data_IF_364980062792
#
_entry.id   IF_364980062792
#
_cell.length_a   1.000
_cell.length_b   1.000
_cell.length_c   1.000
_cell.angle_alpha   90.00
_cell.angle_beta   90.00
_cell.angle_gamma   90.00
#
_symmetry.space_group_name_H-M   'P 1'
#
loop_
_entity.id
_entity.type
_entity.pdbx_description
1 polymer ?
#
# COMPACT_ATOMS: atom_id res chain seq x y z
N UNK A 1 13.71 21.47 -4.87
CA UNK A 1 13.10 20.74 -5.70
C UNK A 1 13.97 20.17 -6.38
N UNK A 2 13.26 18.52 -6.25
CA UNK A 2 14.60 17.74 -7.10
C UNK A 2 14.77 17.11 -8.44
N UNK A 3 15.56 16.87 -8.80
CA UNK A 3 15.82 16.52 -9.90
C UNK A 3 15.13 15.86 -11.07
N UNK A 4 14.31 15.99 -11.92
CA UNK A 4 13.03 14.60 -12.38
C UNK A 4 13.86 13.99 -13.26
N UNK A 5 14.02 12.62 -12.55
CA UNK A 5 15.01 11.20 -12.81
C UNK A 5 13.44 10.52 -13.71
N UNK A 6 14.51 10.90 -15.31
CA UNK A 6 13.45 9.08 -16.11
C UNK A 6 13.86 7.86 -15.61
N UNK A 7 12.45 7.33 -14.61
CA UNK A 7 12.46 6.07 -14.52
C UNK A 7 12.44 4.84 -15.54
N UNK A 8 12.22 5.36 -16.65
CA UNK A 8 12.15 4.86 -17.50
C UNK A 8 10.47 3.68 -17.47
N UNK A 9 10.33 2.52 -17.69
CA UNK A 9 8.20 1.53 -17.77
C UNK A 9 8.33 2.11 -16.59
N UNK A 10 7.87 3.00 -15.75
CA UNK A 10 7.15 3.15 -14.09
C UNK A 10 6.24 4.14 -14.67
N UNK A 11 5.02 3.39 -13.85
CA UNK A 11 3.41 4.05 -13.75
C UNK A 11 3.06 3.62 -12.41
N UNK A 12 2.03 4.98 -12.18
CA UNK A 12 0.86 4.86 -11.36
C UNK A 12 -0.22 4.88 -12.09
N UNK A 13 -1.03 4.24 -11.22
CA UNK A 13 -2.81 3.95 -11.49
C UNK A 13 -3.56 5.25 -11.42
N UNK A 14 -4.02 5.09 -12.89
CA UNK A 14 -5.03 6.59 -12.72
C UNK A 14 -6.29 6.42 -12.13
N UNK A 15 -6.56 7.75 -11.67
CA UNK A 15 -7.52 8.06 -10.78
C UNK A 15 -9.06 7.48 -10.99
N UNK A 16 -8.94 7.36 -12.33
CA UNK A 16 -10.32 6.94 -13.20
C UNK A 16 -10.13 5.35 -13.67
N UNK A 17 -9.13 4.92 -13.09
CA UNK A 17 -9.09 2.91 -13.58
C UNK A 17 -10.01 2.32 -13.21
N UNK A 18 -10.42 1.75 -14.51
CA UNK A 18 -11.78 0.62 -14.67
C UNK A 18 -11.58 -0.26 -13.15
N UNK A 19 -12.03 -0.77 -12.30
CA UNK A 19 -12.28 -2.12 -11.63
C UNK A 19 -13.63 -3.09 -11.35
N UNK A 20 -14.27 -2.87 -12.34
CA UNK A 20 -15.55 -3.70 -12.61
C UNK A 20 -15.15 -4.65 -13.10
N UNK A 21 -14.43 -5.68 -13.70
CA UNK A 21 -13.06 -6.77 -13.61
C UNK A 21 -13.56 -7.32 -11.89
N UNK A 22 -12.71 -6.16 -11.46
CA UNK A 22 -12.28 -7.34 -9.75
C UNK A 22 -13.35 -7.23 -9.34
N UNK A 23 -14.49 -6.40 -9.24
CA UNK A 23 -15.84 -6.21 -8.50
C UNK A 23 -16.53 -7.53 -8.88
N UNK A 24 -16.55 -7.70 -10.18
CA UNK A 24 -17.54 -8.74 -10.84
C UNK A 24 -16.98 -10.31 -10.13
N UNK A 25 -15.70 -10.50 -10.66
CA UNK A 25 -15.01 -11.59 -9.76
C UNK A 25 -15.03 -11.95 -7.99
N UNK A 26 -14.76 -10.50 -7.16
CA UNK A 26 -15.17 -10.50 -5.94
C UNK A 26 -16.70 -10.77 -5.89
N UNK A 27 -17.68 -10.41 -6.61
CA UNK A 27 -19.57 -11.28 -6.25
C UNK A 27 -19.59 -12.47 -6.51
N UNK A 28 -18.18 -12.94 -8.00
CA UNK A 28 -19.02 -14.42 -7.75
C UNK A 28 -17.92 -15.19 -6.93
N UNK A 29 -17.61 -15.01 -6.08
CA UNK A 29 -16.69 -15.50 -5.13
C UNK A 29 -15.46 -16.33 -5.25
N UNK A 30 -15.08 -15.34 -6.39
CA UNK A 30 -13.40 -15.36 -6.94
C UNK A 30 -12.37 -15.10 -5.92
N UNK A 31 -11.27 -15.32 -5.90
CA UNK A 31 -10.03 -14.58 -4.91
C UNK A 31 -9.11 -13.70 -6.33
N UNK A 32 -9.45 -12.57 -6.54
CA UNK A 32 -8.50 -12.18 -7.43
C UNK A 32 -7.10 -12.13 -7.09
N UNK A 33 -6.02 -12.91 -8.30
CA UNK A 33 -4.61 -12.37 -8.10
C UNK A 33 -3.93 -11.37 -9.10
N UNK A 34 -3.67 -10.15 -8.78
CA UNK A 34 -3.38 -8.70 -9.64
C UNK A 34 -1.87 -9.11 -9.51
N UNK A 35 -1.30 -8.87 -10.72
CA UNK A 35 0.20 -8.76 -11.16
C UNK A 35 0.12 -7.12 -11.12
N UNK A 36 1.53 -6.56 -10.49
CA UNK A 36 1.65 -5.33 -10.03
C UNK A 36 1.63 -4.55 -12.10
N UNK A 37 1.14 -4.71 -12.78
CA UNK A 37 1.42 -4.18 -14.00
C UNK A 37 0.36 -3.21 -14.46
N UNK A 38 0.87 -2.17 -15.45
CA UNK A 38 -0.59 -1.07 -16.07
C UNK A 38 0.30 -1.21 -17.46
N UNK A 39 -1.20 -0.41 -17.97
CA UNK A 39 -1.06 -0.55 -19.68
C UNK A 39 -0.98 0.99 -19.53
N UNK A 40 -0.03 1.50 -20.10
CA UNK A 40 0.27 3.76 -20.46
C UNK A 40 -0.54 3.84 -21.65
N UNK A 41 -0.44 5.05 -22.00
CA UNK A 41 -1.47 5.82 -22.65
C UNK A 41 -1.03 4.95 -24.63
N UNK A 42 -0.05 4.63 -24.87
CA UNK A 42 0.40 4.27 -25.97
C UNK A 42 0.40 2.82 -25.75
N UNK A 43 -0.15 2.19 -25.05
CA UNK A 43 0.00 0.84 -25.20
C UNK A 43 0.93 -0.14 -24.33
N UNK A 44 2.10 0.48 -24.10
CA UNK A 44 2.76 0.60 -23.29
C UNK A 44 3.22 -0.75 -21.98
N UNK A 45 3.57 -1.60 -21.93
CA UNK A 45 3.45 -2.31 -20.34
C UNK A 45 4.15 -1.10 -19.41
N UNK A 46 3.80 -1.18 -18.27
CA UNK A 46 4.39 -0.31 -17.20
C UNK A 46 4.55 -0.66 -15.69
N UNK A 47 5.86 -1.04 -14.93
CA UNK A 47 5.70 -1.79 -13.71
C UNK A 47 4.91 -0.19 -13.04
N UNK A 48 4.18 -1.18 -11.93
CA UNK A 48 3.75 -0.11 -10.68
C UNK A 48 4.16 -0.89 -9.42
N UNK A 49 4.26 0.26 -8.53
CA UNK A 49 4.51 -0.34 -7.16
C UNK A 49 3.40 -0.96 -6.42
N UNK A 50 3.63 -2.34 -5.86
CA UNK A 50 2.63 -3.12 -5.83
C UNK A 50 1.55 -2.64 -4.55
N UNK A 51 2.31 -1.76 -3.12
CA UNK A 51 1.86 -1.20 -2.42
C UNK A 51 0.65 -0.09 -2.76
N UNK A 52 1.18 0.67 -3.68
CA UNK A 52 0.55 1.60 -4.58
C UNK A 52 -0.88 1.37 -4.89
N UNK A 53 -0.37 -0.22 -5.88
CA UNK A 53 -1.45 -0.38 -6.55
C UNK A 53 -3.00 -1.35 -5.46
N UNK A 54 -2.08 -1.75 -4.20
CA UNK A 54 -2.98 -2.53 -3.69
C UNK A 54 -3.75 -1.28 -2.99
N UNK A 55 -3.12 0.22 -2.29
CA UNK A 55 -3.60 0.86 -1.84
C UNK A 55 -5.30 1.19 -3.03
N UNK A 56 -4.65 1.80 -4.38
CA UNK A 56 -5.85 2.38 -5.34
C UNK A 56 -7.01 1.14 -4.97
N UNK A 57 -6.36 0.31 -5.52
CA UNK A 57 -7.73 -0.91 -5.89
C UNK A 57 -8.30 -1.09 -4.61
N UNK A 58 -8.26 -1.00 -3.48
CA UNK A 58 -8.73 -1.20 -1.90
C UNK A 58 -9.66 0.32 -1.91
N UNK A 59 -8.87 1.11 -2.22
CA UNK A 59 -9.82 2.21 -2.12
C UNK A 59 -10.81 2.85 -3.03
N UNK A 60 -10.65 1.72 -4.25
CA UNK A 60 -11.62 2.09 -5.67
C UNK A 60 -12.56 1.19 -5.37
N UNK A 61 -12.50 0.00 -4.79
CA UNK A 61 -13.22 -1.07 -4.14
C UNK A 61 -13.92 -0.72 -3.33
N UNK A 62 -13.74 0.39 -2.09
CA UNK A 62 -14.27 0.63 -1.07
C UNK A 62 -13.70 -0.71 0.02
N UNK A 63 -12.99 -1.32 0.05
CA UNK A 63 -12.34 -2.50 0.69
C UNK A 63 -12.50 -1.62 2.37
N UNK A 64 -12.88 -2.59 3.20
CA UNK A 64 -13.20 -1.87 4.61
C UNK A 64 -12.12 -2.41 5.52
N UNK A 65 -10.82 -3.21 4.19
CA UNK A 65 -9.72 -3.52 5.07
C UNK A 65 -8.65 -3.42 3.97
N UNK A 66 -7.07 -2.87 4.28
CA UNK A 66 -5.83 -3.29 2.83
C UNK A 66 -4.27 -3.65 4.36
N UNK A 67 -4.36 -5.03 4.20
CA UNK A 67 -3.35 -5.20 4.61
C UNK A 67 -1.72 -5.18 3.76
N UNK A 68 -0.79 -4.31 4.04
CA UNK A 68 1.04 -4.02 3.11
C UNK A 68 1.39 -5.08 4.32
N UNK A 69 1.71 -6.19 3.37
CA UNK A 69 2.77 -7.38 3.80
C UNK A 69 3.99 -7.09 3.21
N UNK A 70 5.22 -6.88 4.36
CA UNK A 70 6.61 -6.67 4.40
C UNK A 70 7.05 -7.77 4.95
N UNK A 71 8.54 -7.44 4.61
CA UNK A 71 9.63 -8.19 5.72
C UNK A 71 10.23 -8.04 7.11
N UNK A 72 9.32 -6.68 7.53
CA UNK A 72 9.40 -6.39 9.04
C UNK A 72 8.13 -7.00 9.59
N UNK A 73 8.33 -6.79 10.73
CA UNK A 73 7.01 -6.97 11.94
C UNK A 73 6.05 -5.88 11.78
N UNK A 74 6.42 -4.49 11.65
CA UNK A 74 5.79 -3.15 10.79
C UNK A 74 6.86 -2.31 11.69
N UNK A 75 5.93 -0.81 11.32
CA UNK A 75 6.48 0.09 11.12
C UNK A 75 7.26 0.25 12.37
N UNK A 76 8.64 0.29 12.65
CA UNK A 76 9.87 0.33 13.87
C UNK A 76 9.93 1.74 14.43
N UNK A 77 9.91 1.66 15.47
CA UNK A 77 10.55 3.06 16.27
C UNK A 77 12.29 3.06 16.37
N UNK A 78 12.49 4.54 16.27
CA UNK A 78 14.42 4.52 16.57
C UNK A 78 15.03 3.49 17.41
N UNK A 79 14.12 2.67 18.54
CA UNK A 79 14.59 1.64 19.15
C UNK A 79 14.77 0.49 18.28
N UNK A 80 13.99 -0.07 17.23
CA UNK A 80 13.51 -1.43 16.60
C UNK A 80 12.40 -1.83 16.88
N UNK A 81 11.84 -0.89 18.06
CA UNK A 81 10.50 -1.88 18.39
C UNK A 81 9.26 -1.42 17.36
N UNK A 82 8.22 -2.43 17.10
CA UNK A 82 7.20 -2.13 16.03
C UNK A 82 6.18 -1.08 17.16
N UNK A 83 5.98 -0.15 16.34
CA UNK A 83 5.24 0.77 16.27
C UNK A 83 3.39 0.36 16.37
N UNK A 84 2.78 0.23 17.23
CA UNK A 84 1.15 -1.11 17.26
C UNK A 84 0.09 0.22 16.51
N UNK A 85 0.09 1.78 16.95
CA UNK A 85 -0.49 2.30 16.06
C UNK A 85 0.01 3.61 15.93
N UNK A 86 -0.37 4.05 14.13
CA UNK A 86 0.06 5.22 13.62
C UNK A 86 -0.70 6.26 12.82
N UNK A 87 -0.53 7.43 13.80
CA UNK A 87 -1.61 8.48 12.78
C UNK A 87 -0.94 9.10 11.76
N UNK A 88 -1.75 9.37 10.41
CA UNK A 88 -0.98 9.59 9.25
C UNK A 88 0.11 10.81 9.71
N UNK A 89 -0.28 11.93 10.20
CA UNK A 89 0.72 12.80 10.42
C UNK A 89 2.37 12.18 11.47
N UNK A 90 2.03 10.87 12.37
CA UNK A 90 3.10 10.62 12.95
C UNK A 90 4.08 9.71 11.33
N UNK A 91 3.68 8.83 10.57
CA UNK A 91 3.78 8.37 9.89
C UNK A 91 4.03 9.53 9.11
N UNK A 92 4.30 10.35 8.31
CA UNK A 92 4.65 11.62 8.07
C UNK A 92 6.09 12.13 8.60
N UNK A 93 6.05 12.04 9.75
CA UNK A 93 6.82 12.80 10.40
C UNK A 93 7.92 11.42 10.34
N UNK A 94 7.92 10.49 10.68
CA UNK A 94 8.62 8.86 10.41
C UNK A 94 9.40 9.54 8.63
N UNK A 95 8.41 9.68 7.74
CA UNK A 95 9.48 9.60 5.95
C UNK A 95 10.06 11.11 6.02
N UNK A 96 9.48 11.30 6.77
CA UNK A 96 10.76 12.86 6.85
C UNK A 96 12.13 13.15 7.95
N UNK A 97 12.20 12.29 9.12
CA UNK A 97 13.21 12.74 9.90
C UNK A 97 14.17 11.21 9.30
N UNK A 98 14.16 10.49 8.31
CA UNK A 98 14.91 9.71 8.17
C UNK A 98 15.05 7.92 8.48
N UNK A 99 14.03 7.61 9.66
CA UNK A 99 13.60 6.85 10.50
C UNK A 99 13.32 5.01 9.61
N UNK A 100 12.17 6.09 8.51
CA UNK A 100 11.67 4.92 7.10
C UNK A 100 12.71 4.55 6.73
N UNK A 101 13.07 3.38 6.18
CA UNK A 101 13.81 3.22 5.15
C UNK A 101 13.05 3.17 3.70
N UNK A 102 13.50 3.48 2.55
CA UNK A 102 12.89 3.79 1.22
C UNK A 102 11.75 3.01 0.98
N UNK A 103 11.90 1.15 1.02
CA UNK A 103 10.70 0.30 0.97
C UNK A 103 9.52 0.80 1.79
N UNK A 104 9.94 1.06 3.10
CA UNK A 104 8.78 1.46 4.42
C UNK A 104 7.92 2.85 3.81
N UNK A 105 8.80 3.84 3.58
CA UNK A 105 8.21 5.05 3.20
C UNK A 105 7.32 4.80 1.85
N UNK A 106 7.74 4.05 0.99
CA UNK A 106 6.37 3.03 -0.38
C UNK A 106 5.31 2.99 0.63
N UNK A 107 5.38 2.23 1.61
CA UNK A 107 4.62 1.24 2.66
C UNK A 107 3.41 2.43 3.52
N UNK A 108 4.40 3.65 3.99
CA UNK A 108 3.81 4.54 4.43
C UNK A 108 2.83 5.18 3.87
N UNK A 109 3.15 5.50 2.16
CA UNK A 109 2.34 6.51 1.68
C UNK A 109 0.86 5.66 0.78
N UNK A 110 1.27 4.62 0.37
CA UNK A 110 0.34 3.50 0.17
C UNK A 110 -0.72 3.93 1.06
N UNK A 111 -0.43 3.16 2.86
CA UNK A 111 -1.66 3.25 3.84
C UNK A 111 -1.90 4.78 3.87
N UNK A 112 -1.18 5.44 3.92
CA UNK A 112 -2.01 6.77 4.53
C UNK A 112 -2.49 7.20 3.20
N UNK A 113 -2.76 7.00 1.59
CA UNK A 113 -3.29 7.29 0.89
C UNK A 113 -4.59 6.45 0.88
N UNK A 114 -4.49 5.08 1.50
CA UNK A 114 -5.79 4.80 1.19
C UNK A 114 -6.54 4.64 2.39
N UNK A 115 -6.24 5.12 3.52
CA UNK A 115 -6.44 5.58 4.60
C UNK A 115 -7.57 7.10 4.36
N UNK A 116 -7.33 8.29 3.87
CA UNK A 116 -7.41 9.03 3.26
C UNK A 116 -8.38 8.95 2.09
N UNK A 117 -8.67 8.22 1.12
CA UNK A 117 -9.36 7.49 0.32
C UNK A 117 -10.55 6.65 0.93
N UNK A 118 -10.43 6.52 2.49
CA UNK A 118 -12.07 5.83 2.94
C UNK A 118 -11.64 4.44 3.39
N UNK A 119 -10.60 3.83 3.25
CA UNK A 119 -10.45 2.78 3.28
C UNK A 119 -10.29 2.34 5.03
N UNK A 120 -11.25 1.97 5.70
CA UNK A 120 -11.65 1.85 7.21
C UNK A 120 -10.42 1.34 7.72
N UNK A 121 -9.82 0.54 7.44
CA UNK A 121 -8.71 -0.70 8.13
C UNK A 121 -7.49 -0.60 7.59
N UNK A 122 -6.48 -0.23 7.92
CA UNK A 122 -4.98 -0.17 7.30
C UNK A 122 -3.95 -0.65 8.05
N UNK A 123 -3.42 -1.51 7.45
CA UNK A 123 -2.41 -2.22 8.50
C UNK A 123 -0.90 -2.54 7.40
N UNK A 124 0.43 -2.08 8.24
CA UNK A 124 1.64 -2.54 7.89
C UNK A 124 2.30 -4.24 8.99
N UNK A 125 2.09 -5.58 7.86
CA UNK A 125 2.47 -6.92 9.12
C UNK A 125 3.12 -7.23 8.21
N UNK A 126 3.94 -8.40 9.05
CA UNK A 126 5.12 -8.84 8.58
C UNK A 126 4.65 -10.67 7.48
N UNK A 127 5.05 -10.25 6.31
CA UNK A 127 4.45 -10.87 5.17
C UNK A 127 5.03 -12.25 5.67
N UNK A 128 6.42 -12.62 6.76
CA UNK A 128 6.47 -13.91 6.75
C UNK A 128 6.29 -15.03 7.49
N UNK A 129 5.39 -13.84 8.50
CA UNK A 129 4.41 -15.10 9.43
C UNK A 129 2.98 -15.62 8.96
N UNK A 130 2.72 -16.32 8.32
CA UNK A 130 1.41 -16.76 8.51
C UNK A 130 0.08 -16.21 9.50
N UNK A 131 1.04 -16.38 10.73
CA UNK A 131 0.14 -16.37 11.91
C UNK A 131 -0.27 -14.59 12.24
N UNK A 132 1.50 -13.82 11.98
CA UNK A 132 1.19 -12.50 12.06
C UNK A 132 0.23 -12.12 11.03
N UNK A 133 0.06 -12.63 9.81
CA UNK A 133 -0.89 -11.91 9.01
C UNK A 133 -2.73 -12.13 9.03
N UNK A 134 -2.65 -13.74 10.20
CA UNK A 134 -4.15 -14.38 10.82
C UNK A 134 -4.49 -13.11 11.81
N UNK A 135 -3.33 -12.59 12.39
CA UNK A 135 -3.72 -12.15 13.80
C UNK A 135 -3.36 -10.75 13.91
N UNK A 136 -2.85 -9.91 12.31
CA UNK A 136 -2.62 -8.60 12.65
C UNK A 136 -1.76 -8.32 13.31
N UNK A 137 -0.96 -8.74 13.68
CA UNK A 137 0.51 -8.62 14.00
C UNK A 137 1.29 -7.46 13.49
N UNK A 138 1.17 -6.27 13.73
CA UNK A 138 2.40 -5.68 12.76
C UNK A 138 1.45 -4.05 13.87
N UNK A 139 1.64 -2.69 12.47
CA UNK A 139 1.34 -1.57 13.11
C UNK A 139 -0.61 -1.00 12.33
N UNK A 140 -0.89 -0.84 12.71
CA UNK A 140 -2.52 -0.16 12.36
C UNK A 140 -2.08 1.62 12.47
N UNK A 141 -2.45 1.40 10.69
CA UNK A 141 -2.71 3.33 10.43
C UNK A 141 -3.98 3.53 9.94
N UNK A 142 -3.97 4.58 11.42
CA UNK A 142 -4.91 5.76 12.14
C UNK A 142 -5.11 6.48 11.03
N UNK A 143 -6.67 7.22 11.05
CA UNK A 143 -6.85 8.54 10.37
C UNK A 143 -5.48 9.76 10.47
#
# INVERSE_FOLDING_TARGET
AGAQVDLGQVGEPRPDADLGLIRHLLAGGFVPVVASLGIGGSGEILNVNADTLAAHVAAGIAAGQLLLAGGTEGVLDAEGRTIRELTSSAAGSLMRDGTASAGMIAKLRAATSARARGVSDVWIVDGRSAAALHDRCGTRVLA
#
